data_IF_339742084287
#
_entry.id   IF_339742084287
#
_cell.length_a   1.000
_cell.length_b   1.000
_cell.length_c   1.000
_cell.angle_alpha   90.00
_cell.angle_beta   90.00
_cell.angle_gamma   90.00
#
_symmetry.space_group_name_H-M   'P 1'
#
loop_
_entity.id
_entity.type
_entity.pdbx_description
1 polymer ?
#
# COMPACT_ATOMS: atom_id res chain seq x y z
N UNK A 1 31.33 -19.15 24.70
CA UNK A 1 31.64 -20.14 23.42
C UNK A 1 29.80 -19.82 22.44
N UNK A 2 28.50 -19.67 22.90
CA UNK A 2 27.44 -19.83 22.08
C UNK A 2 27.89 -18.25 21.18
N UNK A 3 28.36 -17.23 21.65
CA UNK A 3 28.37 -15.85 20.41
C UNK A 3 29.52 -16.10 19.77
N UNK A 4 30.65 -16.85 19.91
CA UNK A 4 31.36 -17.53 18.49
C UNK A 4 30.65 -18.27 17.89
N UNK A 5 30.36 -19.61 18.61
CA UNK A 5 29.15 -19.90 17.16
C UNK A 5 28.62 -19.29 16.47
N UNK A 6 27.62 -18.42 16.94
CA UNK A 6 26.51 -17.38 16.00
C UNK A 6 27.28 -16.72 15.36
N UNK A 7 28.26 -16.12 15.36
CA UNK A 7 29.10 -15.26 14.96
C UNK A 7 29.71 -16.10 13.28
N UNK A 8 30.01 -17.25 13.71
CA UNK A 8 30.67 -18.11 12.37
C UNK A 8 29.56 -18.77 11.59
N UNK A 9 28.47 -18.90 12.34
CA UNK A 9 27.51 -19.33 11.68
C UNK A 9 26.64 -18.60 10.42
N UNK A 10 27.23 -17.43 10.83
CA UNK A 10 26.44 -15.84 10.05
C UNK A 10 27.32 -15.58 9.08
N UNK A 11 28.49 -16.02 9.21
CA UNK A 11 30.01 -15.45 8.22
C UNK A 11 29.94 -16.99 7.13
N UNK A 12 29.66 -18.47 7.73
CA UNK A 12 29.71 -19.53 6.86
C UNK A 12 28.37 -19.25 5.85
N UNK A 13 26.99 -19.06 6.43
CA UNK A 13 26.29 -17.85 5.28
C UNK A 13 26.12 -17.33 4.53
N UNK A 14 26.88 -16.36 4.69
CA UNK A 14 27.42 -14.49 3.83
C UNK A 14 27.77 -15.64 2.72
N UNK A 15 29.61 -16.05 3.18
CA UNK A 15 29.94 -16.50 2.58
C UNK A 15 29.56 -17.96 1.43
N UNK A 16 28.63 -19.14 1.54
CA UNK A 16 27.73 -19.68 0.60
C UNK A 16 26.70 -19.02 0.36
N UNK A 17 26.42 -17.68 0.43
CA UNK A 17 25.83 -16.74 -0.71
C UNK A 17 26.30 -16.22 -1.43
N UNK A 18 27.63 -15.66 -1.52
CA UNK A 18 28.70 -15.16 -2.02
C UNK A 18 29.09 -16.35 -3.13
N UNK A 19 29.44 -17.13 -2.71
CA UNK A 19 30.23 -18.06 -3.83
C UNK A 19 29.00 -18.42 -4.61
N UNK A 20 27.93 -18.67 -4.14
CA UNK A 20 27.04 -18.68 -5.31
C UNK A 20 26.45 -17.78 -6.62
N UNK A 21 27.02 -16.32 -5.96
CA UNK A 21 26.75 -15.43 -7.00
C UNK A 21 28.27 -15.46 -7.28
N UNK A 22 28.78 -16.20 -7.41
CA UNK A 22 30.54 -15.75 -8.33
C UNK A 22 30.96 -16.98 -9.32
N UNK A 23 29.69 -17.56 -9.67
CA UNK A 23 30.26 -19.26 -10.48
C UNK A 23 28.90 -19.34 -11.13
N UNK A 24 28.19 -18.14 -11.52
CA UNK A 24 27.30 -18.19 -12.84
C UNK A 24 27.92 -17.28 -13.75
N UNK A 25 28.65 -17.75 -14.48
CA UNK A 25 29.16 -17.21 -16.11
C UNK A 25 27.23 -16.42 -16.57
N UNK A 26 27.40 -15.08 -16.63
CA UNK A 26 26.32 -14.27 -16.74
C UNK A 26 26.06 -15.14 -18.54
N UNK A 27 25.52 -16.04 -18.58
CA UNK A 27 24.66 -16.57 -19.97
C UNK A 27 23.81 -15.27 -19.98
N UNK A 28 24.43 -14.48 -21.12
CA UNK A 28 23.84 -13.41 -21.57
C UNK A 28 22.25 -13.88 -21.85
N UNK A 29 21.13 -13.49 -21.20
CA UNK A 29 19.96 -13.92 -21.16
C UNK A 29 19.54 -12.60 -22.38
N UNK A 30 19.52 -12.97 -23.66
CA UNK A 30 18.84 -11.98 -24.41
C UNK A 30 17.53 -11.90 -23.87
N UNK A 31 17.00 -10.35 -23.27
CA UNK A 31 16.46 -10.30 -22.71
C UNK A 31 15.29 -8.71 -23.30
N UNK A 32 14.64 -8.82 -23.59
CA UNK A 32 13.39 -7.73 -23.93
C UNK A 32 13.81 -6.41 -23.54
N UNK A 33 13.97 -5.57 -24.48
CA UNK A 33 14.04 -3.63 -23.45
C UNK A 33 13.13 -3.26 -24.31
N UNK A 34 12.68 -2.50 -22.97
CA UNK A 34 11.40 -1.25 -23.08
C UNK A 34 12.03 0.17 -22.50
N UNK A 35 12.02 1.24 -22.90
CA UNK A 35 12.48 2.44 -22.48
C UNK A 35 11.14 3.25 -22.17
N UNK A 36 10.80 4.11 -21.08
CA UNK A 36 9.93 4.67 -20.81
C UNK A 36 10.81 5.68 -19.93
N UNK A 37 10.52 7.68 -19.64
CA UNK A 37 10.24 7.99 -19.21
C UNK A 37 9.89 8.09 -17.70
N UNK A 38 9.14 6.94 -17.15
CA UNK A 38 8.63 7.01 -15.93
C UNK A 38 8.67 5.66 -15.62
N UNK A 39 9.27 4.82 -14.86
CA UNK A 39 8.56 3.53 -14.91
C UNK A 39 7.46 3.45 -13.32
N UNK A 40 6.55 3.20 -13.29
CA UNK A 40 5.96 2.86 -11.74
C UNK A 40 5.36 2.13 -11.32
N UNK A 41 6.31 1.30 -9.82
CA UNK A 41 6.27 0.07 -9.61
C UNK A 41 5.18 0.01 -8.40
N UNK A 42 3.63 -0.61 -9.00
CA UNK A 42 2.61 -0.78 -8.25
C UNK A 42 1.38 -0.24 -8.41
N UNK A 43 0.19 -0.59 -8.64
CA UNK A 43 -1.31 0.04 -9.04
C UNK A 43 -1.81 0.10 -8.08
N UNK A 44 -1.54 0.72 -6.89
CA UNK A 44 -2.26 0.70 -5.27
C UNK A 44 -2.44 2.32 -5.53
N UNK A 45 -2.78 3.09 -4.81
CA UNK A 45 -3.33 4.44 -4.57
C UNK A 45 -2.32 5.19 -5.06
N UNK A 46 -0.97 5.24 -4.41
CA UNK A 46 0.08 6.09 -4.83
C UNK A 46 0.72 6.20 -6.06
N UNK A 47 0.52 4.86 -6.87
CA UNK A 47 0.94 4.55 -8.21
C UNK A 47 0.29 5.04 -9.05
N UNK A 48 -1.14 4.94 -9.09
CA UNK A 48 -2.04 5.59 -10.09
C UNK A 48 -2.18 7.32 -9.53
N UNK A 49 -1.72 7.59 -8.54
CA UNK A 49 -2.04 9.17 -8.73
C UNK A 49 -0.57 9.79 -9.38
N UNK A 50 0.28 8.51 -8.84
CA UNK A 50 1.63 9.16 -9.71
C UNK A 50 1.22 9.45 -11.34
N UNK A 51 1.07 8.23 -11.46
CA UNK A 51 0.74 7.98 -13.24
C UNK A 51 -0.37 9.02 -13.29
N UNK A 52 -0.87 9.10 -13.28
CA UNK A 52 -2.04 10.07 -13.77
C UNK A 52 -1.44 11.84 -13.71
N UNK A 53 -1.15 11.95 -12.47
CA UNK A 53 -0.55 13.17 -12.57
C UNK A 53 0.65 13.43 -13.57
N UNK A 54 1.33 12.98 -13.88
CA UNK A 54 2.72 12.82 -14.76
C UNK A 54 1.65 13.25 -15.94
N UNK A 55 1.02 12.38 -16.29
CA UNK A 55 -0.16 12.66 -17.52
C UNK A 55 -0.50 14.11 -18.23
N UNK A 56 -0.98 14.25 -16.63
CA UNK A 56 -2.32 15.78 -16.56
C UNK A 56 -0.75 16.60 -16.92
N UNK A 57 0.23 16.86 -16.34
CA UNK A 57 1.38 17.58 -16.34
C UNK A 57 1.92 17.50 -17.95
N UNK A 58 2.05 16.42 -18.75
CA UNK A 58 2.72 16.21 -19.80
C UNK A 58 1.48 17.11 -21.10
N UNK A 59 0.06 16.97 -20.70
CA UNK A 59 -0.58 17.69 -21.59
C UNK A 59 -0.75 19.01 -21.15
N UNK A 60 -0.43 19.48 -19.84
CA UNK A 60 -0.56 20.50 -19.77
C UNK A 60 0.47 21.42 -19.93
N UNK A 61 1.53 20.80 -20.18
CA UNK A 61 2.94 21.39 -20.83
C UNK A 61 3.01 20.79 -22.34
N UNK A 62 2.01 20.64 -22.87
CA UNK A 62 2.36 20.39 -24.40
C UNK A 62 3.45 19.28 -24.57
N UNK A 63 4.04 18.22 -23.51
CA UNK A 63 5.16 17.45 -23.80
C UNK A 63 4.70 16.35 -23.81
N UNK A 64 5.72 15.48 -24.91
CA UNK A 64 5.82 14.08 -24.86
C UNK A 64 6.36 13.63 -23.32
N UNK A 65 5.49 12.56 -22.81
CA UNK A 65 5.79 11.70 -21.49
C UNK A 65 5.29 10.31 -21.68
N UNK A 66 6.32 9.26 -21.85
CA UNK A 66 6.29 7.90 -21.89
C UNK A 66 5.62 7.53 -20.75
N UNK A 67 5.03 6.79 -19.94
CA UNK A 67 4.56 6.52 -18.21
C UNK A 67 4.21 5.09 -18.29
N UNK A 68 5.14 3.81 -17.76
CA UNK A 68 4.46 2.92 -17.97
C UNK A 68 4.23 2.41 -16.09
N UNK A 69 3.27 1.61 -15.84
CA UNK A 69 3.04 1.24 -14.35
C UNK A 69 2.89 -0.38 -14.27
N UNK A 70 3.35 -1.12 -13.74
CA UNK A 70 3.21 -2.72 -13.64
C UNK A 70 2.81 -2.59 -11.98
N UNK A 71 1.96 -3.82 -12.07
CA UNK A 71 1.19 -4.43 -10.94
C UNK A 71 1.24 -5.98 -11.00
N UNK A 72 1.68 -6.46 -10.09
CA UNK A 72 1.98 -7.79 -9.67
C UNK A 72 0.40 -8.65 -9.79
N UNK A 73 -0.54 -7.77 -9.09
CA UNK A 73 -1.54 -8.74 -9.57
C UNK A 73 -2.03 -8.88 -10.87
N UNK A 74 -3.57 -9.63 -11.03
CA UNK A 74 -3.59 -10.01 -12.67
C UNK A 74 -4.31 -8.91 -13.25
N UNK A 75 -4.75 -8.01 -12.13
CA UNK A 75 -5.58 -6.80 -12.73
C UNK A 75 -5.57 -5.44 -11.88
N UNK A 76 -5.82 -4.72 -11.99
CA UNK A 76 -5.60 -3.32 -10.53
C UNK A 76 -6.47 -3.55 -9.43
N UNK A 77 -6.59 -3.43 -8.27
CA UNK A 77 -7.01 -3.88 -7.07
C UNK A 77 -7.19 -5.42 -6.86
N UNK A 78 -6.85 -5.87 -7.39
CA UNK A 78 -6.83 -7.65 -7.32
C UNK A 78 -6.28 -7.75 -5.99
N UNK A 79 -5.08 -7.18 -5.42
CA UNK A 79 -4.16 -7.59 -4.21
C UNK A 79 -4.99 -6.28 -2.71
N UNK A 80 -5.91 -5.25 -3.31
CA UNK A 80 -6.56 -4.83 -2.01
C UNK A 80 -8.07 -5.29 -1.79
N UNK A 81 -7.99 -5.86 -0.58
CA UNK A 81 -8.94 -6.14 0.37
C UNK A 81 -9.93 -4.63 0.53
N UNK A 82 -11.40 -4.33 -0.04
CA UNK A 82 -12.05 -3.73 0.52
C UNK A 82 -12.24 -3.05 1.86
N UNK A 83 -13.04 -2.29 2.56
CA UNK A 83 -12.72 -1.81 3.59
C UNK A 83 -12.10 -0.53 3.75
N UNK A 84 -12.47 0.72 3.22
CA UNK A 84 -11.69 2.28 3.25
C UNK A 84 -12.96 2.99 4.28
N UNK A 85 -12.54 4.23 5.07
CA UNK A 85 -13.24 5.29 5.33
C UNK A 85 -12.25 6.19 4.28
N UNK A 86 -12.71 6.48 3.09
CA UNK A 86 -12.08 7.76 2.71
C UNK A 86 -11.51 9.18 2.97
N UNK A 87 -11.13 9.87 2.92
CA UNK A 87 -10.82 11.15 3.04
C UNK A 87 -10.72 11.56 1.81
N UNK A 88 -11.50 12.14 0.52
CA UNK A 88 -11.31 12.31 -0.25
C UNK A 88 -10.26 13.40 -0.81
N UNK A 89 -10.06 14.25 -0.07
CA UNK A 89 -9.28 15.70 -0.65
C UNK A 89 -8.07 15.32 -1.35
N UNK A 90 -7.37 14.62 -1.27
CA UNK A 90 -6.51 14.36 -2.78
C UNK A 90 -7.20 13.77 -4.08
N UNK A 91 -8.31 13.27 -4.00
CA UNK A 91 -8.99 12.94 -5.10
C UNK A 91 -9.79 14.52 -5.59
N UNK A 92 -10.17 14.99 -5.00
CA UNK A 92 -10.64 16.13 -5.27
C UNK A 92 -9.24 17.04 -5.68
N UNK A 93 -8.22 17.50 -5.21
CA UNK A 93 -6.86 17.62 -6.24
C UNK A 93 -6.40 17.17 -7.31
N UNK A 94 -6.59 15.48 -7.43
CA UNK A 94 -6.27 14.91 -8.65
C UNK A 94 -6.95 14.89 -9.99
N UNK A 95 -8.38 14.86 -9.43
CA UNK A 95 -9.80 14.59 -10.51
C UNK A 95 -10.65 15.66 -9.87
N UNK A 96 -10.80 17.00 -9.99
CA UNK A 96 -11.82 17.54 -9.35
C UNK A 96 -13.54 17.41 -9.64
N UNK A 97 -13.46 16.69 -11.09
CA UNK A 97 -14.87 15.81 -11.59
C UNK A 97 -15.14 14.90 -11.54
N UNK A 98 -14.27 14.14 -10.20
CA UNK A 98 -14.84 12.81 -10.07
C UNK A 98 -15.97 12.56 -9.99
N UNK A 99 -17.23 13.14 -9.88
CA UNK A 99 -18.26 12.81 -9.65
C UNK A 99 -18.92 12.70 -10.44
N UNK A 100 -19.01 13.29 -11.13
CA UNK A 100 -19.38 13.30 -12.54
C UNK A 100 -18.80 12.11 -13.81
N UNK A 101 -17.41 12.05 -13.27
CA UNK A 101 -16.74 10.68 -13.90
C UNK A 101 -17.11 9.63 -13.40
N UNK A 102 -17.59 9.38 -12.00
CA UNK A 102 -18.26 8.08 -11.94
C UNK A 102 -17.85 7.24 -10.61
N UNK A 103 -16.49 7.82 -10.00
CA UNK A 103 -15.58 7.56 -9.15
C UNK A 103 -16.97 6.68 -8.32
N UNK A 104 -16.82 5.58 -7.93
CA UNK A 104 -17.18 4.79 -6.56
C UNK A 104 -17.08 4.69 -5.58
N UNK A 105 -17.59 6.28 -5.09
CA UNK A 105 -17.82 6.90 -3.47
C UNK A 105 -19.02 7.21 -3.29
N UNK A 106 -19.78 6.05 -3.14
CA UNK A 106 -21.54 6.36 -3.49
C UNK A 106 -22.04 6.57 -1.67
N UNK A 107 -21.34 6.10 -0.56
CA UNK A 107 -21.45 5.68 0.55
C UNK A 107 -21.13 6.62 1.48
N UNK A 108 -21.44 8.27 2.09
CA UNK A 108 -21.00 8.99 2.78
C UNK A 108 -20.60 8.74 3.93
N UNK A 109 -20.01 9.02 4.82
CA UNK A 109 -20.19 8.67 6.25
C UNK A 109 -21.04 9.71 6.78
N UNK A 110 -21.68 9.43 7.81
CA UNK A 110 -23.02 9.99 8.35
C UNK A 110 -23.10 9.89 9.84
N UNK A 111 -22.17 8.54 10.49
CA UNK A 111 -22.23 8.20 11.92
C UNK A 111 -20.81 7.99 12.25
N UNK A 112 -20.36 8.48 13.24
CA UNK A 112 -19.15 8.20 13.83
C UNK A 112 -19.90 7.45 15.09
N UNK A 113 -18.96 5.81 15.70
CA UNK A 113 -19.47 5.20 16.91
C UNK A 113 -18.06 4.91 17.23
N UNK A 114 -17.96 5.12 18.53
CA UNK A 114 -16.58 4.72 18.82
C UNK A 114 -16.45 4.05 20.45
N UNK A 115 -16.30 2.64 21.13
CA UNK A 115 -17.34 1.82 21.64
C UNK A 115 -15.72 1.41 22.64
N UNK A 116 -15.73 1.32 23.84
CA UNK A 116 -15.07 0.31 24.99
C UNK A 116 -15.52 -1.08 24.80
N UNK A 117 -14.80 -2.42 24.49
CA UNK A 117 -15.25 -3.71 24.83
C UNK A 117 -14.82 -3.44 26.11
N UNK A 118 -15.36 -3.79 27.30
CA UNK A 118 -14.80 -4.34 28.64
C UNK A 118 -14.39 -5.89 28.62
N UNK A 119 -15.47 -7.00 28.20
CA UNK A 119 -15.82 -8.15 27.67
C UNK A 119 -16.75 -8.52 26.53
N UNK A 120 -16.68 -9.64 25.96
CA UNK A 120 -17.68 -10.20 24.91
C UNK A 120 -19.42 -10.01 25.42
N UNK A 121 -19.70 -9.56 26.26
CA UNK A 121 -21.33 -9.06 26.42
C UNK A 121 -21.75 -7.64 26.97
N UNK A 122 -20.56 -7.31 27.44
CA UNK A 122 -20.16 -5.49 27.88
C UNK A 122 -19.53 -4.85 26.99
N UNK A 123 -20.13 -3.84 27.09
CA UNK A 123 -19.40 -2.83 25.79
C UNK A 123 -20.64 -0.85 26.25
N UNK A 124 -19.19 -0.32 26.23
CA UNK A 124 -20.30 1.34 26.55
C UNK A 124 -19.54 2.07 25.29
N UNK A 125 -20.42 3.28 24.74
CA UNK A 125 -20.23 3.87 24.15
C UNK A 125 -19.23 5.06 24.63
N UNK A 126 -18.27 5.85 24.05
CA UNK A 126 -17.06 6.84 24.63
C UNK A 126 -18.10 8.27 23.78
N UNK A 127 -18.56 8.93 24.88
CA UNK A 127 -19.31 10.17 24.32
C UNK A 127 -18.23 10.80 23.95
N UNK A 128 -18.65 11.11 22.62
CA UNK A 128 -17.67 12.13 21.50
C UNK A 128 -17.97 12.88 20.95
N UNK A 129 -17.71 13.96 21.46
CA UNK A 129 -17.54 15.65 20.60
C UNK A 129 -16.69 15.24 19.88
N UNK A 130 -17.16 15.46 18.50
CA UNK A 130 -16.29 15.75 17.50
C UNK A 130 -15.20 16.91 17.38
N UNK A 131 -14.96 17.51 18.33
CA UNK A 131 -13.98 19.05 18.42
C UNK A 131 -13.21 18.46 19.27
N UNK A 132 -13.53 17.86 20.67
CA UNK A 132 -12.27 17.04 21.16
C UNK A 132 -11.49 16.30 20.46
N UNK A 133 -11.85 15.28 19.48
CA UNK A 133 -10.86 14.11 18.76
C UNK A 133 -11.58 14.23 17.19
N UNK A 134 -10.43 15.42 16.96
CA UNK A 134 -11.09 15.24 15.02
C UNK A 134 -10.51 14.37 14.11
N UNK A 135 -9.21 13.68 14.71
CA UNK A 135 -9.08 12.56 14.08
C UNK A 135 -9.99 11.74 13.79
N UNK A 136 -10.96 11.44 14.67
CA UNK A 136 -12.26 10.43 14.08
C UNK A 136 -13.60 10.85 13.70
N UNK A 137 -13.99 12.16 13.55
CA UNK A 137 -14.36 13.14 12.64
C UNK A 137 -14.57 12.40 10.95
N UNK A 138 -15.54 11.33 10.87
CA UNK A 138 -15.64 11.26 9.41
C UNK A 138 -16.72 11.96 8.83
N UNK A 139 -17.16 12.99 9.11
CA UNK A 139 -18.18 13.97 8.20
C UNK A 139 -17.24 14.35 6.89
N UNK A 140 -17.63 14.09 5.92
CA UNK A 140 -17.17 14.46 4.53
C UNK A 140 -16.24 13.33 3.58
N UNK A 141 -16.25 12.21 4.75
CA UNK A 141 -15.55 11.16 3.99
C UNK A 141 -16.51 10.02 3.81
N UNK A 142 -16.02 8.79 3.02
CA UNK A 142 -16.73 8.24 2.38
C UNK A 142 -16.40 6.50 2.96
N UNK A 143 -17.53 5.67 2.85
CA UNK A 143 -17.12 4.40 3.47
C UNK A 143 -17.41 3.97 1.52
N UNK A 144 -15.96 3.20 1.84
CA UNK A 144 -16.14 2.69 -0.14
C UNK A 144 -14.91 1.53 -0.18
N UNK A 145 -15.29 0.92 -1.33
CA UNK A 145 -14.21 -0.29 -2.21
C UNK A 145 -12.90 0.39 -2.46
N UNK A 146 -11.86 0.42 -1.44
CA UNK A 146 -10.56 0.87 -2.04
C UNK A 146 -9.97 -0.14 -3.68
N UNK A 147 -10.36 -1.20 -3.80
CA UNK A 147 -10.23 -2.08 -4.80
C UNK A 147 -11.13 -1.26 -6.28
N UNK A 148 -12.18 -1.28 -5.95
CA UNK A 148 -12.73 -0.67 -6.69
C UNK A 148 -12.25 1.17 -7.24
N UNK A 149 -11.98 1.46 -6.47
CA UNK A 149 -11.75 3.17 -6.52
C UNK A 149 -10.40 2.75 -7.27
N UNK A 150 -9.10 2.39 -7.00
CA UNK A 150 -8.22 1.47 -7.64
C UNK A 150 -8.24 1.27 -9.38
N UNK A 151 -9.58 0.33 -9.30
CA UNK A 151 -10.10 0.15 -10.79
C UNK A 151 -10.57 1.36 -11.90
N UNK A 152 -11.32 2.33 -11.44
CA UNK A 152 -11.33 3.32 -11.47
C UNK A 152 -10.17 4.15 -11.82
N UNK A 153 -9.06 4.44 -10.60
CA UNK A 153 -8.31 5.23 -11.18
C UNK A 153 -7.20 4.48 -12.14
N UNK A 154 -6.93 2.99 -12.10
CA UNK A 154 -6.79 2.67 -12.96
C UNK A 154 -7.34 2.90 -14.81
N UNK A 155 -8.63 3.07 -14.56
CA UNK A 155 -8.84 3.59 -16.40
C UNK A 155 -8.96 4.95 -16.40
N UNK A 156 -8.55 5.86 -15.51
CA UNK A 156 -8.28 7.27 -15.95
C UNK A 156 -7.09 7.30 -16.23
N UNK A 157 -6.34 6.43 -15.47
CA UNK A 157 -4.77 6.87 -15.92
C UNK A 157 -4.36 5.92 -17.40
N UNK A 158 -5.29 5.01 -17.92
CA UNK A 158 -5.13 4.51 -19.26
C UNK A 158 -5.70 5.76 -20.15
N UNK A 159 -6.60 5.97 -20.03
CA UNK A 159 -7.46 7.02 -20.77
C UNK A 159 -6.72 8.53 -20.66
N UNK A 160 -5.51 8.67 -20.18
CA UNK A 160 -4.67 9.54 -19.99
C UNK A 160 -3.32 9.52 -20.71
N UNK A 161 -3.07 8.06 -21.33
CA UNK A 161 -2.43 7.09 -22.10
C UNK A 161 -1.02 6.81 -21.55
N UNK A 162 -1.25 6.04 -20.25
CA UNK A 162 -0.39 5.34 -19.17
C UNK A 162 -0.42 3.93 -19.59
N UNK A 163 0.84 3.36 -20.17
CA UNK A 163 0.91 1.62 -19.88
C UNK A 163 0.72 1.16 -18.91
N UNK A 164 -0.04 0.46 -18.77
CA UNK A 164 -0.81 -0.63 -17.42
C UNK A 164 -0.50 -1.98 -17.53
N UNK A 165 0.64 -2.49 -16.90
CA UNK A 165 0.54 -4.06 -17.08
C UNK A 165 0.41 -4.73 -16.13
N UNK A 166 -0.86 -5.56 -16.04
CA UNK A 166 -1.25 -6.11 -14.52
C UNK A 166 -0.15 -8.22 -14.82
N UNK A 167 -0.23 -8.27 -13.95
CA UNK A 167 -0.06 -9.88 -13.40
C UNK A 167 1.68 -9.35 -13.98
N UNK A 168 2.44 -8.53 -14.36
CA UNK A 168 3.94 -8.54 -14.00
C UNK A 168 4.68 -7.90 -12.75
N UNK A 169 5.67 -8.95 -11.51
CA UNK A 169 6.41 -8.41 -10.65
C UNK A 169 7.78 -7.63 -11.28
N UNK A 170 7.84 -6.47 -10.13
CA UNK A 170 9.05 -6.06 -10.54
C UNK A 170 10.12 -6.98 -9.45
N UNK A 171 10.58 -7.57 -10.39
CA UNK A 171 11.81 -8.65 -9.48
C UNK A 171 13.28 -7.93 -8.54
N UNK A 172 13.47 -6.92 -9.64
CA UNK A 172 14.71 -5.97 -8.83
C UNK A 172 14.82 -4.77 -9.38
N UNK A 173 15.82 -4.05 -9.28
CA UNK A 173 16.32 -2.51 -9.61
C UNK A 173 17.44 -2.80 -10.63
N UNK A 174 16.93 -2.22 -11.64
CA UNK A 174 18.36 -1.78 -12.70
C UNK A 174 19.75 -0.54 -12.11
N UNK A 175 20.73 -1.15 -11.86
CA UNK A 175 21.45 -0.17 -11.32
C UNK A 175 22.67 0.43 -11.82
N UNK A 176 22.88 1.45 -12.79
CA UNK A 176 24.32 1.73 -13.21
C UNK A 176 25.23 2.69 -12.58
N UNK A 177 26.49 2.53 -12.45
CA UNK A 177 27.11 3.34 -11.45
C UNK A 177 26.16 4.12 -9.40
N UNK A 178 25.19 3.09 -9.58
CA UNK A 178 24.80 4.07 -8.23
C UNK A 178 23.22 4.37 -8.43
N UNK A 179 23.04 4.95 -9.37
CA UNK A 179 21.71 4.99 -10.00
C UNK A 179 20.82 3.93 -10.55
N UNK A 180 19.60 3.96 -10.01
CA UNK A 180 18.87 3.55 -10.47
C UNK A 180 17.64 3.48 -12.07
N UNK A 181 18.14 2.80 -12.92
CA UNK A 181 17.60 3.05 -14.54
C UNK A 181 16.70 2.07 -14.78
N UNK A 182 15.65 1.72 -14.15
CA UNK A 182 14.57 0.82 -14.09
C UNK A 182 14.30 -0.24 -13.07
N UNK A 183 13.28 -1.07 -13.93
CA UNK A 183 13.37 -2.50 -12.92
C UNK A 183 13.62 -3.83 -14.05
N UNK A 184 13.54 -4.66 -13.21
CA UNK A 184 13.86 -6.13 -13.69
C UNK A 184 12.32 -7.01 -13.51
N UNK A 185 11.27 -7.20 -14.51
CA UNK A 185 10.62 -8.21 -14.43
C UNK A 185 10.57 -9.58 -13.80
N UNK A 186 9.75 -10.18 -12.83
CA UNK A 186 9.76 -11.24 -13.14
C UNK A 186 9.41 -11.93 -13.85
N UNK A 187 10.57 -13.46 -14.02
CA UNK A 187 10.14 -14.37 -14.86
C UNK A 187 8.73 -15.34 -14.66
N UNK A 188 7.91 -14.99 -15.35
CA UNK A 188 6.73 -15.86 -15.72
C UNK A 188 6.88 -17.54 -16.04
N UNK A 189 5.83 -18.37 -15.77
CA UNK A 189 5.45 -19.80 -16.31
C UNK A 189 6.36 -20.80 -15.47
N UNK A 190 7.23 -20.63 -13.96
CA UNK A 190 7.92 -21.38 -13.72
C UNK A 190 7.03 -22.02 -13.10
N UNK A 191 7.23 -23.54 -12.38
CA UNK A 191 6.84 -24.66 -11.69
C UNK A 191 6.76 -24.18 -10.64
N UNK A 192 6.72 -25.20 -9.28
CA UNK A 192 6.94 -24.98 -7.99
C UNK A 192 8.48 -25.63 -8.06
N UNK A 193 8.92 -26.37 -8.58
CA UNK A 193 9.73 -27.35 -8.84
C UNK A 193 11.51 -26.02 -9.10
N UNK A 194 10.94 -25.39 -10.17
CA UNK A 194 12.06 -24.19 -10.41
C UNK A 194 12.02 -24.94 -11.89
N UNK A 195 11.22 -25.63 -12.40
CA UNK A 195 11.44 -25.58 -14.32
C UNK A 195 10.39 -25.22 -14.58
N UNK A 196 10.90 -24.79 -16.00
CA UNK A 196 10.16 -23.54 -17.49
C UNK A 196 8.65 -24.81 -17.59
N UNK A 197 7.82 -24.40 -17.93
CA UNK A 197 6.52 -24.36 -18.35
C UNK A 197 6.59 -24.00 -20.20
N UNK A 198 5.78 -24.96 -20.51
CA UNK A 198 5.35 -23.98 -22.01
C UNK A 198 5.10 -22.81 -21.77
N UNK A 199 4.49 -22.06 -21.09
CA UNK A 199 4.31 -20.68 -20.77
C UNK A 199 5.16 -19.91 -20.40
N UNK A 200 6.23 -20.14 -20.25
CA UNK A 200 7.56 -19.68 -19.46
C UNK A 200 8.17 -18.47 -20.41
N UNK A 201 7.76 -17.14 -19.55
CA UNK A 201 8.45 -15.72 -20.46
C UNK A 201 9.77 -15.52 -19.37
N UNK A 202 10.57 -15.02 -20.28
CA UNK A 202 12.30 -14.84 -19.12
C UNK A 202 11.06 -13.54 -18.94
N UNK A 203 12.53 -13.19 -17.77
CA UNK A 203 12.49 -11.59 -17.35
C UNK A 203 12.72 -10.30 -18.33
N UNK A 204 12.31 -9.31 -18.35
CA UNK A 204 12.31 -7.86 -19.61
C UNK A 204 12.86 -7.36 -18.59
N UNK A 205 13.41 -5.79 -19.17
CA UNK A 205 14.26 -4.91 -18.51
C UNK A 205 13.52 -3.36 -18.72
N UNK A 206 12.57 -2.97 -17.98
CA UNK A 206 11.81 -1.28 -17.93
C UNK A 206 12.67 -0.38 -18.07
N UNK A 207 13.74 0.08 -18.66
CA UNK A 207 13.87 1.41 -18.09
C UNK A 207 13.55 2.31 -18.11
N UNK A 208 13.79 3.30 -17.61
CA UNK A 208 13.81 4.79 -17.06
C UNK A 208 14.69 5.79 -16.59
N UNK A 209 14.14 6.81 -17.25
CA UNK A 209 14.82 7.89 -16.80
C UNK A 209 14.55 8.29 -15.07
N UNK A 210 13.75 8.24 -14.65
CA UNK A 210 13.03 7.72 -12.96
C UNK A 210 11.94 6.72 -13.07
N UNK A 211 12.48 5.89 -11.69
CA UNK A 211 11.53 5.14 -11.11
C UNK A 211 10.73 5.59 -10.13
N UNK A 212 9.68 5.38 -10.15
CA UNK A 212 8.83 5.38 -8.48
C UNK A 212 8.18 4.09 -8.15
N UNK A 213 8.36 3.42 -6.75
CA UNK A 213 8.67 2.62 -6.34
C UNK A 213 7.34 2.72 -5.02
N UNK A 214 5.72 2.61 -5.39
CA UNK A 214 4.66 2.73 -5.07
C UNK A 214 4.18 1.08 -4.18
N UNK A 215 5.40 0.33 -4.00
CA UNK A 215 5.18 -1.35 -3.25
C UNK A 215 4.24 -1.35 -2.04
N UNK A 216 3.91 0.13 -1.48
CA UNK A 216 2.98 -0.58 -0.49
C UNK A 216 3.67 -0.85 0.87
N UNK A 217 3.26 -1.07 1.91
CA UNK A 217 3.75 -1.32 3.30
C UNK A 217 4.85 -2.84 3.32
N UNK A 218 6.19 -2.01 3.25
CA UNK A 218 7.01 -3.30 3.20
C UNK A 218 7.41 -3.99 1.56
N UNK A 219 7.07 -3.01 0.66
CA UNK A 219 7.61 -3.34 -0.59
C UNK A 219 8.98 -4.38 -0.79
N UNK A 220 9.12 -5.40 -1.30
CA UNK A 220 10.73 -5.61 -1.15
C UNK A 220 11.42 -5.25 -1.84
N UNK A 221 11.44 -4.13 -3.12
CA UNK A 221 12.12 -3.56 -3.58
C UNK A 221 12.68 -2.01 -2.80
N UNK A 222 11.84 -1.63 -2.38
CA UNK A 222 11.61 -0.82 -1.32
C UNK A 222 12.63 -0.86 0.12
N UNK A 223 12.67 -1.93 0.52
CA UNK A 223 13.30 -2.50 1.35
C UNK A 223 14.90 -2.61 1.01
N UNK A 224 15.34 -3.26 -0.22
CA UNK A 224 16.47 -3.35 -0.59
C UNK A 224 17.17 -2.06 -1.06
N UNK A 225 16.44 -0.71 -1.23
CA UNK A 225 16.58 0.65 -1.93
C UNK A 225 16.76 1.45 -0.77
N UNK A 226 16.21 1.24 0.09
CA UNK A 226 16.37 1.41 1.77
C UNK A 226 17.57 1.26 2.34
N UNK A 227 18.21 0.16 2.25
CA UNK A 227 19.11 -0.33 2.93
C UNK A 227 20.34 -0.14 2.37
N UNK A 228 20.58 0.04 0.65
CA UNK A 228 21.60 0.09 -0.17
C UNK A 228 21.50 1.93 -0.05
N UNK A 229 20.66 2.91 0.08
CA UNK A 229 21.29 4.22 0.23
C UNK A 229 21.18 4.51 1.57
N UNK A 230 21.23 3.51 2.56
CA UNK A 230 21.07 3.85 4.02
C UNK A 230 19.79 5.08 4.30
N UNK A 231 18.51 5.05 3.57
CA UNK A 231 17.58 6.20 3.54
C UNK A 231 16.93 5.98 5.19
N UNK A 232 17.01 5.07 6.10
CA UNK A 232 16.54 5.03 7.09
C UNK A 232 17.58 5.62 8.39
N UNK A 233 18.54 5.84 7.99
CA UNK A 233 19.91 6.40 8.65
C UNK A 233 19.46 7.51 9.62
N UNK A 234 19.84 7.65 10.59
CA UNK A 234 19.32 8.53 12.05
C UNK A 234 17.64 8.76 11.88
N UNK A 235 17.20 7.79 11.86
CA UNK A 235 15.24 7.66 11.75
C UNK A 235 15.00 6.63 12.48
N UNK A 236 13.77 6.83 13.50
CA UNK A 236 13.26 5.86 14.70
C UNK A 236 13.39 4.73 14.06
N UNK A 237 13.26 3.38 14.94
CA UNK A 237 12.57 2.17 14.45
C UNK A 237 11.44 2.24 13.86
N UNK A 238 11.06 1.59 12.58
CA UNK A 238 9.94 1.61 12.15
C UNK A 238 8.62 0.23 12.86
N UNK A 239 7.32 1.14 12.97
CA UNK A 239 6.42 0.19 14.03
C UNK A 239 5.50 -0.20 12.60
N UNK A 240 5.28 -1.47 13.12
CA UNK A 240 4.49 -2.52 11.95
C UNK A 240 3.49 -2.53 12.89
N UNK A 241 1.62 -3.00 12.22
CA UNK A 241 0.86 -3.62 12.26
C UNK A 241 0.74 -4.81 11.58
N UNK A 242 -0.33 -5.91 12.21
CA UNK A 242 -0.81 -6.46 11.26
C UNK A 242 -2.58 -6.37 11.25
N UNK A 243 -3.22 -5.87 10.15
CA UNK A 243 -4.68 -5.91 10.11
C UNK A 243 -5.42 -6.93 9.18
N UNK A 244 -6.29 -7.54 9.67
CA UNK A 244 -7.07 -8.66 9.37
C UNK A 244 -8.03 -7.64 9.04
N UNK A 245 -8.91 -8.31 8.01
CA UNK A 245 -9.98 -7.40 7.24
C UNK A 245 -11.21 -8.90 6.87
N UNK A 246 -11.85 -8.32 6.91
CA UNK A 246 -13.44 -9.41 6.02
C UNK A 246 -14.39 -8.24 5.25
N UNK A 247 -15.22 -8.68 4.31
CA UNK A 247 -16.07 -8.34 3.40
C UNK A 247 -17.20 -9.12 3.74
N UNK A 248 -18.51 -8.43 4.33
CA UNK A 248 -19.73 -9.23 5.00
C UNK A 248 -21.35 -8.62 3.95
N UNK A 249 -21.48 -9.45 3.48
CA UNK A 249 -23.41 -9.58 2.81
C UNK A 249 -24.08 -9.34 4.60
N UNK A 250 -24.75 -8.25 4.95
CA UNK A 250 -25.60 -8.39 6.09
C UNK A 250 -27.15 -7.91 5.55
N UNK A 251 -28.12 -8.62 6.83
CA UNK A 251 -29.37 -8.43 6.12
C UNK A 251 -29.51 -6.62 6.64
N UNK A 252 -30.54 -6.19 5.12
CA UNK A 252 -30.73 -4.49 5.64
C UNK A 252 -31.33 -4.61 7.23
N UNK A 253 -31.84 -5.16 7.73
CA UNK A 253 -32.62 -4.61 9.17
C UNK A 253 -31.52 -3.99 10.47
N UNK A 254 -30.08 -4.76 9.50
CA UNK A 254 -29.34 -4.77 10.86
C UNK A 254 -28.00 -3.68 9.93
N UNK A 255 -28.41 -3.52 9.14
CA UNK A 255 -27.37 -2.12 8.33
C UNK A 255 -27.87 -1.17 8.71
N UNK A 256 -26.63 -0.32 8.71
CA UNK A 256 -26.99 1.58 8.36
C UNK A 256 -25.80 2.19 8.17
N UNK A 257 -25.74 2.31 6.59
CA UNK A 257 -25.10 2.87 6.03
C UNK A 257 -24.84 4.02 6.35
N UNK A 258 -23.43 4.29 6.12
CA UNK A 258 -22.67 5.67 6.50
C UNK A 258 -21.74 5.43 7.73
N UNK A 259 -22.16 4.29 8.77
CA UNK A 259 -21.81 4.01 10.01
C UNK A 259 -20.41 3.76 9.87
N UNK A 260 -19.36 4.39 10.20
CA UNK A 260 -17.95 4.37 11.17
C UNK A 260 -17.66 4.06 12.64
N UNK A 261 -17.90 2.74 12.49
CA UNK A 261 -17.68 2.18 14.26
C UNK A 261 -16.17 2.17 14.34
N UNK A 262 -15.82 2.20 15.28
CA UNK A 262 -14.31 1.80 15.88
C UNK A 262 -14.58 1.44 17.19
N UNK A 263 -13.71 0.33 17.44
CA UNK A 263 -13.98 -0.35 19.08
C UNK A 263 -12.29 -0.67 19.20
N UNK A 264 -12.27 -0.49 20.72
CA UNK A 264 -11.03 -1.01 21.69
C UNK A 264 -11.45 -1.73 23.40
N UNK A 265 -10.49 -2.08 23.69
CA UNK A 265 -10.46 -3.02 24.79
C UNK A 265 -10.60 -4.36 24.42
N UNK A 266 -11.21 -5.33 24.67
CA UNK A 266 -11.74 -6.74 24.60
C UNK A 266 -11.56 -7.01 23.03
N UNK A 267 -11.20 -8.12 22.78
CA UNK A 267 -10.55 -9.16 23.61
C UNK A 267 -8.77 -8.97 23.89
N UNK A 268 -8.35 -8.22 23.00
CA UNK A 268 -6.97 -7.78 23.19
C UNK A 268 -5.80 -7.05 24.34
N UNK A 269 -5.50 -7.42 25.00
CA UNK A 269 -4.15 -6.47 25.85
C UNK A 269 -2.99 -6.06 25.32
N UNK A 270 -3.73 -6.20 23.48
CA UNK A 270 -2.16 -5.94 22.81
C UNK A 270 -1.98 -4.42 22.25
N UNK A 271 -2.97 -3.43 23.12
CA UNK A 271 -3.21 -2.02 22.36
C UNK A 271 -3.97 -2.50 20.97
N UNK A 272 -4.70 -3.76 20.30
CA UNK A 272 -5.21 -3.34 18.81
C UNK A 272 -6.54 -3.10 18.86
N UNK A 273 -6.50 -2.55 17.98
CA UNK A 273 -7.76 -1.57 17.58
C UNK A 273 -8.82 -1.89 16.00
N UNK A 274 -9.84 -2.38 16.18
CA UNK A 274 -10.94 -2.44 14.94
C UNK A 274 -11.58 -1.61 14.58
N UNK A 275 -11.79 -1.67 13.34
CA UNK A 275 -13.12 -1.19 12.39
C UNK A 275 -14.31 -1.53 12.21
N UNK A 276 -15.69 -1.71 12.24
CA UNK A 276 -16.33 -1.87 11.57
C UNK A 276 -17.59 -0.54 10.83
N UNK A 277 -18.02 -0.60 9.37
CA UNK A 277 -17.83 0.27 8.85
C UNK A 277 -19.23 -0.11 7.59
N UNK A 278 -20.49 0.32 7.91
CA UNK A 278 -21.50 0.17 6.85
C UNK A 278 -21.14 0.92 5.20
N UNK A 279 -20.86 0.18 4.88
CA UNK A 279 -20.73 0.56 3.15
C UNK A 279 -22.37 0.61 2.37
N UNK A 280 -22.15 0.52 0.86
CA UNK A 280 -23.24 0.57 0.04
C UNK A 280 -23.84 -1.12 0.15
N UNK A 281 -24.96 -1.26 -0.69
CA UNK A 281 -25.43 -2.77 -0.72
C UNK A 281 -25.68 -3.93 0.56
N UNK A 282 -25.98 -3.03 1.32
CA UNK A 282 -25.86 -3.89 2.87
C UNK A 282 -24.35 -4.71 3.11
N UNK A 283 -23.43 -3.96 2.26
CA UNK A 283 -22.12 -4.60 3.22
C UNK A 283 -21.23 -3.69 4.61
N UNK A 284 -21.00 -4.63 4.97
CA UNK A 284 -20.06 -3.86 6.16
C UNK A 284 -18.62 -4.39 5.75
N UNK A 285 -17.75 -3.97 6.01
CA UNK A 285 -16.26 -3.92 6.16
C UNK A 285 -15.85 -3.75 7.43
N UNK A 286 -14.91 -5.04 8.19
CA UNK A 286 -14.78 -4.83 9.39
C UNK A 286 -12.93 -5.58 9.53
N UNK A 287 -12.50 -5.38 10.58
CA UNK A 287 -10.90 -5.24 10.79
C UNK A 287 -10.42 -5.11 11.81
N UNK A 288 -9.57 -5.91 12.25
CA UNK A 288 -9.11 -5.61 13.67
C UNK A 288 -7.34 -5.76 13.48
N UNK A 289 -6.69 -4.39 13.91
CA UNK A 289 -5.25 -4.26 13.60
C UNK A 289 -4.36 -4.72 14.81
N UNK A 290 -3.88 -5.56 14.97
CA UNK A 290 -2.72 -5.92 16.53
C UNK A 290 -1.41 -5.62 16.17
N UNK A 291 -0.80 -4.29 16.72
CA UNK A 291 0.52 -4.25 16.48
C UNK A 291 1.52 -5.37 16.55
N UNK A 292 2.80 -5.51 15.85
CA UNK A 292 3.53 -6.50 15.97
C UNK A 292 4.19 -6.62 16.79
N UNK A 293 4.50 -5.76 17.71
CA UNK A 293 5.74 -5.34 19.29
C UNK A 293 4.91 -5.94 20.11
N UNK A 294 3.46 -6.60 20.34
CA UNK A 294 3.03 -7.36 20.91
C UNK A 294 4.31 -8.54 21.72
N UNK A 295 3.88 -8.40 23.46
CA UNK A 295 4.96 -8.80 24.26
C UNK A 295 4.35 -10.23 24.72
N UNK A 296 3.29 -10.61 24.43
CA UNK A 296 2.78 -12.09 24.75
C UNK A 296 3.13 -13.16 23.56
N UNK A 297 4.09 -14.51 23.46
CA UNK A 297 4.12 -14.79 22.08
C UNK A 297 3.21 -15.64 21.71
N UNK A 298 2.88 -15.95 22.40
CA UNK A 298 1.50 -17.32 22.58
C UNK A 298 0.09 -16.46 21.84
N UNK A 299 0.16 -15.08 22.07
CA UNK A 299 -0.69 -13.99 21.34
C UNK A 299 -0.95 -14.83 19.55
N UNK A 300 -2.22 -14.89 19.16
CA UNK A 300 -2.42 -15.27 17.71
C UNK A 300 -3.65 -13.55 17.17
N UNK A 301 -2.84 -12.82 16.31
CA UNK A 301 -3.53 -12.08 15.60
C UNK A 301 -5.55 -12.41 15.11
N UNK A 302 -4.85 -13.85 14.83
CA UNK A 302 -6.34 -13.77 13.61
C UNK A 302 -6.90 -14.45 14.70
N UNK A 303 -6.80 -15.12 16.40
CA UNK A 303 -7.63 -15.28 17.04
C UNK A 303 -8.45 -14.65 17.51
N UNK A 304 -7.42 -13.34 18.10
CA UNK A 304 -7.80 -12.07 18.44
C UNK A 304 -9.34 -11.19 17.42
N UNK A 305 -9.07 -11.60 16.27
CA UNK A 305 -10.25 -10.87 15.35
C UNK A 305 -11.05 -12.11 15.13
N UNK A 306 -10.99 -13.60 15.98
CA UNK A 306 -12.23 -14.21 15.48
C UNK A 306 -12.89 -14.31 17.01
N UNK A 307 -12.60 -13.82 18.01
CA UNK A 307 -12.66 -13.51 18.93
C UNK A 307 -13.75 -12.18 19.17
N UNK A 308 -13.02 -11.14 18.58
CA UNK A 308 -13.70 -9.98 18.31
C UNK A 308 -14.97 -9.75 17.64
N UNK A 309 -15.43 -10.90 16.87
CA UNK A 309 -16.12 -11.20 16.34
C UNK A 309 -17.23 -11.98 17.23
N UNK A 310 -17.30 -12.29 18.05
CA UNK A 310 -17.81 -12.82 18.95
C UNK A 310 -18.53 -11.98 20.11
N UNK A 311 -18.26 -10.92 19.97
CA UNK A 311 -18.53 -9.92 21.12
C UNK A 311 -19.83 -9.72 20.30
N UNK A 312 -20.81 -9.18 21.61
CA UNK A 312 -22.52 -9.19 21.83
C UNK A 312 -22.95 -8.15 20.42
N UNK A 313 -22.09 -7.30 20.38
CA UNK A 313 -22.71 -6.10 19.66
C UNK A 313 -22.36 -6.19 18.16
N UNK A 314 -21.35 -6.77 18.13
CA UNK A 314 -20.59 -7.11 16.57
C UNK A 314 -21.49 -8.48 15.84
N UNK A 315 -21.54 -9.27 16.80
CA UNK A 315 -21.96 -10.94 16.63
C UNK A 315 -23.16 -10.65 16.01
N UNK A 316 -24.36 -9.84 17.14
CA UNK A 316 -25.68 -9.37 16.06
C UNK A 316 -25.84 -8.88 14.73
N UNK A 317 -25.24 -8.15 13.97
CA UNK A 317 -25.00 -7.75 12.92
C UNK A 317 -24.49 -8.47 11.97
N UNK A 318 -23.57 -9.64 12.60
CA UNK A 318 -22.47 -10.59 11.80
C UNK A 318 -23.48 -11.89 11.52
N UNK A 319 -24.11 -12.31 12.63
CA UNK A 319 -25.35 -13.75 13.00
C UNK A 319 -25.87 -14.37 11.31
N UNK A 320 -26.44 -13.34 10.74
CA UNK A 320 -27.11 -14.05 9.33
C UNK A 320 -26.88 -13.52 8.14
N UNK A 321 -25.36 -13.31 8.43
CA UNK A 321 -24.59 -12.28 7.19
C UNK A 321 -23.85 -13.43 6.41
N UNK A 322 -23.42 -13.46 5.53
CA UNK A 322 -22.38 -14.15 4.25
C UNK A 322 -20.75 -13.04 4.26
N UNK A 323 -19.75 -14.02 4.77
CA UNK A 323 -18.56 -13.50 4.47
C UNK A 323 -18.35 -13.64 3.09
N UNK A 324 -17.99 -12.03 2.53
CA UNK A 324 -17.70 -12.74 0.84
C UNK A 324 -16.20 -12.33 0.38
N UNK A 325 -15.64 -11.94 1.26
CA UNK A 325 -14.63 -11.81 1.10
C UNK A 325 -13.11 -11.82 2.87
N UNK A 326 -11.71 -11.76 2.70
CA UNK A 326 -10.75 -11.43 3.77
C UNK A 326 -9.54 -12.16 3.56
N UNK A 327 -9.47 -11.13 4.04
CA UNK A 327 -7.32 -11.24 4.14
C UNK A 327 -6.76 -10.00 5.29
N UNK A 328 -5.54 -10.65 5.15
CA UNK A 328 -4.25 -9.57 6.11
C UNK A 328 -3.49 -8.83 4.96
N UNK A 329 -3.04 -7.52 6.19
CA UNK A 329 -1.81 -7.22 5.33
C UNK A 329 -1.13 -6.87 6.57
N UNK A 330 0.30 -6.17 6.31
CA UNK A 330 0.66 -5.69 6.89
C UNK A 330 0.58 -3.99 7.09
N UNK A 331 0.91 -3.11 8.04
CA UNK A 331 0.73 -1.86 7.69
C UNK A 331 1.94 -1.26 8.44
N UNK A 332 1.79 0.15 7.79
CA UNK A 332 3.01 0.92 8.50
C UNK A 332 2.81 1.63 9.67
N UNK A 333 2.86 2.09 10.84
CA UNK A 333 2.43 3.12 12.00
C UNK A 333 3.56 3.64 13.07
N UNK A 334 4.59 3.23 12.10
CA UNK A 334 5.88 4.18 12.82
C UNK A 334 5.48 6.29 12.73
N UNK A 335 5.19 6.40 12.07
CA UNK A 335 4.39 8.14 11.20
C UNK A 335 5.95 8.97 10.97
N UNK A 336 5.85 10.13 11.40
CA UNK A 336 6.93 10.77 10.35
C UNK A 336 8.43 10.52 11.02
N UNK A 337 8.96 10.46 12.36
CA UNK A 337 9.82 10.29 13.26
C UNK A 337 10.49 9.22 12.49
N UNK A 338 9.88 7.82 11.87
CA UNK A 338 10.13 7.03 11.20
C UNK A 338 9.69 6.27 9.80
N UNK A 339 9.95 7.57 8.57
CA UNK A 339 9.79 7.78 7.88
C UNK A 339 11.23 7.74 7.30
N UNK A 340 11.78 6.85 5.98
CA UNK A 340 12.94 7.02 5.57
C UNK A 340 13.38 8.19 4.72
N UNK A 341 14.26 8.89 4.46
CA UNK A 341 14.20 9.41 3.21
C UNK A 341 13.65 9.12 1.94
N UNK A 342 13.14 9.82 1.22
CA UNK A 342 12.54 9.26 0.19
C UNK A 342 12.46 9.35 -1.39
N UNK A 343 14.20 9.39 -1.39
CA UNK A 343 14.72 10.13 -2.31
C UNK A 343 16.28 9.30 -2.56
N UNK A 344 16.50 8.55 -3.87
CA UNK A 344 17.57 8.40 -3.86
C UNK A 344 18.09 8.74 -6.06
N UNK A 345 19.55 8.34 -6.14
CA UNK A 345 19.57 9.09 -7.40
C UNK A 345 18.65 8.05 -8.25
N UNK A 346 17.99 8.63 -9.40
CA UNK A 346 17.51 7.85 -10.36
C UNK A 346 16.02 7.75 -9.88
N UNK A 347 15.33 7.33 -8.69
CA UNK A 347 14.08 7.46 -7.90
C UNK A 347 13.64 7.58 -6.91
N UNK A 348 12.42 7.17 -6.20
CA UNK A 348 11.78 7.98 -5.12
C UNK A 348 10.35 6.08 -4.61
N UNK A 349 10.30 6.67 -3.43
CA UNK A 349 10.02 5.83 -2.54
C UNK A 349 8.48 6.63 -2.59
N UNK A 350 7.37 6.10 -2.76
CA UNK A 350 5.98 6.48 -2.58
C UNK A 350 4.62 6.19 -1.80
N UNK A 351 3.94 6.67 -1.45
CA UNK A 351 2.74 6.33 -0.53
C UNK A 351 3.12 4.90 1.08
N UNK A 352 2.42 3.90 0.99
CA UNK A 352 2.86 3.29 2.49
C UNK A 352 4.50 2.69 2.36
N UNK A 353 5.04 2.47 0.74
CA UNK A 353 6.57 1.92 1.07
C UNK A 353 7.44 3.24 1.81
N UNK A 354 6.97 4.81 1.66
CA UNK A 354 7.74 5.61 2.32
C UNK A 354 7.38 6.00 3.83
N UNK A 355 5.83 4.86 4.14
CA UNK A 355 5.17 4.72 5.32
C UNK A 355 4.17 6.28 5.69
N UNK A 356 3.79 7.11 4.95
CA UNK A 356 2.73 7.45 4.32
C UNK A 356 1.28 7.53 5.65
N UNK A 357 1.17 6.75 6.22
CA UNK A 357 -0.32 6.32 6.79
C UNK A 357 0.12 7.85 8.06
N UNK A 358 -1.38 7.91 8.33
CA UNK A 358 -1.35 9.07 9.44
C UNK A 358 -2.04 7.96 10.77
N UNK A 359 -1.56 7.10 11.19
CA UNK A 359 -2.43 6.27 12.29
C UNK A 359 -3.03 6.72 12.80
N UNK A 360 -2.89 8.01 13.48
CA UNK A 360 -4.36 8.79 14.50
C UNK A 360 -5.36 8.73 14.18
N UNK A 361 -5.65 9.19 12.39
CA UNK A 361 -6.63 9.12 11.66
C UNK A 361 -6.80 7.95 11.09
N UNK A 362 -6.35 6.83 10.88
CA UNK A 362 -6.31 5.46 11.00
C UNK A 362 -6.87 5.50 9.16
N UNK A 363 -6.44 6.21 8.79
CA UNK A 363 -6.57 6.91 7.18
C UNK A 363 -4.56 7.16 6.86
N UNK A 364 -4.88 6.54 5.50
CA UNK A 364 -3.71 6.69 4.69
C UNK A 364 -3.38 7.23 3.13
N UNK A 365 -4.82 6.58 2.44
CA UNK A 365 -4.83 6.26 1.19
C UNK A 365 -4.76 8.06 0.17
N UNK A 366 -5.30 8.94 1.45
CA UNK A 366 -4.99 10.40 0.76
C UNK A 366 -3.53 10.67 0.84
N UNK A 367 -3.21 10.66 2.04
CA UNK A 367 -1.74 10.78 1.96
C UNK A 367 -0.71 10.52 0.57
N UNK A 368 -1.04 8.43 0.52
CA UNK A 368 -0.46 8.17 -0.17
C UNK A 368 -0.64 8.47 -1.55
N UNK A 369 -2.20 9.18 -2.13
CA UNK A 369 -2.01 9.60 -3.36
C UNK A 369 -1.12 10.67 -3.39
N UNK A 370 -1.58 11.64 -2.59
CA UNK A 370 -1.01 13.37 -2.12
C UNK A 370 0.71 12.63 -2.42
N UNK A 371 1.50 11.85 -2.15
CA UNK A 371 2.79 12.04 -1.89
C UNK A 371 3.18 11.41 -3.28
N UNK A 372 2.36 10.41 -4.24
CA UNK A 372 2.41 10.06 -5.76
C UNK A 372 2.37 11.41 -6.53
N UNK A 373 1.02 12.18 -6.48
CA UNK A 373 1.13 13.68 -6.54
C UNK A 373 2.26 14.68 -6.92
N UNK A 374 2.74 14.57 -5.65
CA UNK A 374 4.28 15.45 -5.29
C UNK A 374 5.51 15.01 -5.90
N UNK A 375 5.50 13.46 -6.02
CA UNK A 375 6.65 12.81 -6.55
C UNK A 375 6.23 13.43 -8.43
N UNK A 376 5.29 12.68 -8.55
CA UNK A 376 5.08 13.09 -10.23
C UNK A 376 5.31 14.79 -10.76
N UNK A 377 4.91 15.29 -9.97
CA UNK A 377 5.81 17.08 -10.02
C UNK A 377 6.78 17.05 -10.22
N UNK A 378 7.56 16.28 -8.78
CA UNK A 378 9.03 16.45 -8.63
C UNK A 378 10.07 16.11 -9.80
N UNK A 379 9.51 14.76 -10.15
CA UNK A 379 10.23 13.96 -11.80
C UNK A 379 9.59 14.35 -13.16
N UNK A 380 8.73 15.00 -13.04
CA UNK A 380 8.21 15.88 -14.18
C UNK A 380 9.09 17.10 -14.43
N UNK A 381 9.07 17.99 -13.25
CA UNK A 381 10.35 19.01 -13.76
C UNK A 381 11.69 18.95 -13.72
N UNK A 382 12.52 17.55 -13.05
CA UNK A 382 13.63 16.99 -13.45
C UNK A 382 13.53 16.45 -14.97
N UNK A 383 13.05 15.81 -15.90
CA UNK A 383 12.95 15.50 -16.83
C UNK A 383 13.20 16.69 -17.76
N UNK A 384 11.95 17.46 -17.55
CA UNK A 384 11.98 18.48 -18.02
C UNK A 384 13.08 19.51 -18.49
N UNK A 385 13.70 19.79 -17.20
CA UNK A 385 15.50 20.41 -17.08
C UNK A 385 16.48 19.07 -17.46
N UNK A 386 16.08 18.28 -17.69
CA UNK A 386 17.09 17.87 -18.20
C UNK A 386 18.12 17.26 -16.94
N UNK A 387 17.68 17.35 -15.98
CA UNK A 387 18.41 16.62 -14.59
C UNK A 387 17.95 15.62 -14.53
N UNK A 388 18.94 14.55 -15.52
CA UNK A 388 18.46 13.35 -15.48
C UNK A 388 19.50 12.45 -14.23
N UNK A 389 19.25 11.20 -13.68
CA UNK A 389 19.98 10.65 -12.72
C UNK A 389 20.44 11.35 -11.04
N UNK A 390 19.57 12.38 -10.97
CA UNK A 390 20.02 12.70 -9.95
C UNK A 390 18.99 12.31 -8.36
N UNK A 391 19.47 12.70 -7.03
CA UNK A 391 18.66 12.41 -6.11
C UNK A 391 17.59 13.96 -5.86
N UNK A 392 16.35 13.65 -5.81
CA UNK A 392 15.00 14.67 -5.89
C UNK A 392 15.16 15.52 -4.44
N UNK A 393 16.06 15.70 -3.88
CA UNK A 393 15.71 16.50 -2.69
C UNK A 393 14.43 17.47 -2.64
N UNK A 394 14.05 17.89 -3.25
CA UNK A 394 13.32 19.02 -3.30
C UNK A 394 12.29 18.43 -2.77
N UNK A 395 11.87 17.28 -3.26
CA UNK A 395 10.48 16.29 -3.56
C UNK A 395 10.24 16.24 -1.59
N UNK A 396 11.20 16.43 -0.79
CA UNK A 396 10.92 16.15 0.83
C UNK A 396 10.76 17.44 1.64
N UNK A 397 10.98 18.39 1.01
CA UNK A 397 10.58 20.21 1.15
C UNK A 397 9.58 20.03 0.90
#
# INVERSE_FOLDING_TARGET
ELHILKDLLLESKSLEYSDRLVGMEENQVERDVMEYDVVVVGGGPSGLSTAIKLKQLAAEKNADLSVCLIEKGSEIGAHILSGNCFEPRALDELIPDWKEKGAPLNSPATKDVVKFLINENLSFNIPFPSFLMPNFNNHGNYVMSLANLCRWLGTQAENLGVEIFPGFTAADAILENDVVKGILTGEMGISKDGEKKASYQPSMELRAKYTIFAEGCRGHLGKKLIAKYELDKDKDPQHYGIGFKEVWDVPAEVHSEGTVMHTFGWPSKSKAGSYFYHGENNQVYIGLVVPLDYSNPHLSPFDEFQQWKQHKDIKKILENGTRVAYGARALIKGGYQSRPKMTFPGGLIVGDNAGTLVFTKIKGTHTAMKSGMLAAETVFDAIQNNNLDADLETYEE
#
